data_IF_597705004281
#
_entry.id   IF_597705004281
#
_cell.length_a   1.000
_cell.length_b   1.000
_cell.length_c   1.000
_cell.angle_alpha   90.00
_cell.angle_beta   90.00
_cell.angle_gamma   90.00
#
_symmetry.space_group_name_H-M   'P 1'
#
loop_
_entity.id
_entity.type
_entity.pdbx_description
1 polymer ?
#
# COMPACT_ATOMS: atom_id res chain seq x y z
N UNK A 1 -3.67 -3.83 -1.74
CA UNK A 1 -3.72 -2.62 -1.34
C UNK A 1 -2.16 -1.81 -2.13
N UNK A 2 -1.99 -0.51 -1.93
CA UNK A 2 -0.14 -0.27 -1.99
C UNK A 2 0.06 -0.03 -1.01
N UNK A 3 1.50 0.45 -1.46
CA UNK A 3 2.76 0.26 0.09
C UNK A 3 2.33 1.67 0.83
N UNK A 4 1.51 2.23 1.05
CA UNK A 4 1.04 3.40 1.96
C UNK A 4 0.37 2.35 3.25
N UNK A 5 -0.41 1.58 3.13
CA UNK A 5 -1.47 0.77 3.61
C UNK A 5 -0.59 -0.51 4.42
N UNK A 6 0.60 -1.09 3.31
CA UNK A 6 1.30 -2.16 3.69
C UNK A 6 1.89 -1.70 5.21
N UNK A 7 2.87 -0.65 4.43
CA UNK A 7 3.37 0.82 6.16
C UNK A 7 2.30 0.68 7.19
N UNK A 8 1.39 1.19 6.92
CA UNK A 8 0.27 1.46 7.92
C UNK A 8 -0.35 -0.04 8.65
N UNK A 9 -0.67 -0.72 8.14
CA UNK A 9 -1.04 -2.01 8.67
C UNK A 9 -0.06 -3.26 9.18
N UNK A 10 1.40 -2.96 9.40
CA UNK A 10 2.12 -3.44 10.13
C UNK A 10 2.44 -3.48 11.37
N UNK A 11 2.96 -4.38 12.38
CA UNK A 11 3.49 -3.95 13.70
C UNK A 11 4.52 -2.26 13.64
N UNK A 12 4.13 -2.24 14.74
CA UNK A 12 5.18 -0.60 14.80
C UNK A 12 6.93 -1.26 15.38
N UNK A 13 7.51 -2.09 14.34
CA UNK A 13 8.58 -2.04 14.33
C UNK A 13 8.74 -2.30 12.81
N UNK A 14 10.26 -1.79 12.84
CA UNK A 14 11.04 -1.10 11.42
C UNK A 14 10.79 -1.93 10.56
N UNK A 15 11.43 -3.14 10.91
CA UNK A 15 11.69 -4.51 10.30
C UNK A 15 10.55 -4.86 9.72
N UNK A 16 9.70 -4.98 10.21
CA UNK A 16 7.96 -5.43 9.88
C UNK A 16 7.44 -4.61 8.96
N UNK A 17 7.74 -3.45 9.12
CA UNK A 17 7.46 -2.10 8.28
C UNK A 17 8.25 -2.60 7.02
N UNK A 18 9.59 -2.79 6.98
CA UNK A 18 10.16 -2.89 5.48
C UNK A 18 10.06 -4.28 5.16
N UNK A 19 9.95 -5.31 5.93
CA UNK A 19 8.93 -6.67 5.36
C UNK A 19 8.23 -6.07 4.65
N UNK A 20 7.17 -5.51 5.26
CA UNK A 20 5.47 -5.48 4.50
C UNK A 20 5.98 -4.25 2.80
N UNK A 21 6.56 -3.65 2.82
CA UNK A 21 7.15 -2.58 1.94
C UNK A 21 8.32 -3.59 0.84
N UNK A 22 8.95 -4.15 1.09
CA UNK A 22 10.18 -4.75 0.16
C UNK A 22 9.35 -6.17 -0.77
N UNK A 23 8.63 -7.00 0.43
CA UNK A 23 7.73 -7.82 -0.25
C UNK A 23 7.75 -8.17 -1.84
N UNK A 24 7.22 -6.78 -1.89
CA UNK A 24 7.10 -6.82 -4.13
C UNK A 24 8.00 -6.69 -4.61
N UNK A 25 8.43 -5.97 -4.56
CA UNK A 25 10.39 -5.20 -4.75
C UNK A 25 11.40 -6.73 -4.76
N UNK A 26 11.17 -7.55 -3.51
CA UNK A 26 11.78 -8.87 -3.67
C UNK A 26 10.87 -10.27 -3.75
N UNK A 27 10.09 -9.72 -4.53
CA UNK A 27 9.23 -11.49 -4.90
C UNK A 27 8.86 -12.37 -3.70
N UNK A 28 8.23 -11.67 -2.61
CA UNK A 28 8.08 -12.28 -1.33
C UNK A 28 9.40 -13.31 -0.77
N UNK A 29 10.65 -12.89 -1.40
CA UNK A 29 11.62 -13.72 -0.53
C UNK A 29 12.29 -12.68 0.62
N UNK A 30 13.05 -13.39 1.18
CA UNK A 30 13.85 -12.61 2.34
C UNK A 30 15.11 -13.20 2.01
N UNK A 31 16.49 -12.61 2.58
CA UNK A 31 17.79 -13.32 2.48
C UNK A 31 17.61 -14.20 3.52
N UNK A 32 18.77 -15.05 3.74
CA UNK A 32 18.66 -15.92 4.41
C UNK A 32 19.02 -15.11 6.03
N UNK A 33 19.79 -14.13 6.17
CA UNK A 33 19.97 -13.57 7.79
C UNK A 33 18.82 -12.08 7.45
N UNK A 34 17.27 -12.59 7.15
CA UNK A 34 16.89 -11.23 7.58
C UNK A 34 16.69 -11.42 8.94
N UNK A 35 15.97 -10.36 9.96
CA UNK A 35 15.01 -10.73 10.71
C UNK A 35 13.80 -11.47 11.13
N UNK A 36 13.77 -11.72 12.10
CA UNK A 36 12.27 -12.44 12.06
C UNK A 36 11.01 -11.79 11.88
N UNK A 37 11.22 -10.39 12.26
CA UNK A 37 9.97 -9.25 12.24
C UNK A 37 10.22 -9.04 10.59
N UNK A 38 10.99 -9.17 9.54
CA UNK A 38 10.56 -8.77 8.41
C UNK A 38 10.25 -9.85 7.61
N UNK A 39 10.22 -11.10 8.05
CA UNK A 39 10.28 -12.06 7.69
C UNK A 39 8.82 -12.20 7.24
N UNK A 40 7.88 -12.34 8.60
CA UNK A 40 6.68 -11.73 9.31
C UNK A 40 6.10 -10.63 8.43
N UNK A 41 6.93 -9.45 8.21
CA UNK A 41 6.40 -8.43 7.12
C UNK A 41 5.98 -9.03 5.79
N UNK A 42 6.92 -9.61 5.66
CA UNK A 42 6.79 -10.15 4.56
C UNK A 42 5.66 -11.12 4.39
N UNK A 43 5.57 -11.97 5.03
CA UNK A 43 3.86 -12.89 4.82
C UNK A 43 2.68 -12.24 5.45
N UNK A 44 3.06 -11.19 5.90
CA UNK A 44 1.44 -10.27 6.36
C UNK A 44 1.48 -9.62 4.97
N UNK A 45 2.28 -9.10 4.34
CA UNK A 45 2.03 -8.39 2.65
C UNK A 45 1.30 -9.69 2.07
N UNK A 46 1.20 -10.52 2.36
CA UNK A 46 0.75 -12.05 1.08
C UNK A 46 -0.61 -11.76 1.80
N UNK A 47 -0.80 -11.90 3.66
CA UNK A 47 -2.43 -11.71 3.53
C UNK A 47 -3.57 -10.67 3.40
N UNK A 48 -2.33 -9.34 3.07
CA UNK A 48 -3.03 -8.18 2.67
C UNK A 48 -3.48 -8.45 1.46
N UNK A 49 -2.83 -8.82 0.73
CA UNK A 49 -2.90 -9.23 -0.37
C UNK A 49 -4.06 -10.33 -0.98
N UNK A 50 -3.95 -11.06 -0.63
CA UNK A 50 -4.84 -12.38 -0.41
C UNK A 50 -5.74 -12.26 0.14
N UNK A 51 -6.19 -11.53 0.56
CA UNK A 51 -7.56 -11.30 1.37
C UNK A 51 -8.10 -9.75 0.77
N UNK A 52 -7.73 -8.87 0.66
CA UNK A 52 -7.95 -7.50 -0.74
C UNK A 52 -8.34 -8.76 -2.42
N UNK A 53 -7.64 -9.44 -2.96
CA UNK A 53 -8.47 -9.58 -3.91
C UNK A 53 -9.40 -10.83 -3.72
N UNK A 54 -9.42 -11.16 -2.56
CA UNK A 54 -10.28 -12.20 -2.97
C UNK A 54 -12.18 -11.53 -2.15
N UNK A 55 -11.63 -10.67 -1.65
CA UNK A 55 -12.87 -9.60 -1.03
C UNK A 55 -13.82 -9.50 -1.92
N UNK A 56 -14.76 -9.22 -1.60
CA UNK A 56 -16.13 -8.90 -2.94
C UNK A 56 -16.57 -8.08 -3.00
N UNK A 57 -16.26 -6.99 -2.19
CA UNK A 57 -16.65 -5.61 -2.04
C UNK A 57 -15.17 -5.08 -3.16
N UNK A 58 -14.20 -5.48 -3.03
CA UNK A 58 -12.92 -4.63 -3.93
C UNK A 58 -13.07 -5.29 -5.46
N UNK A 59 -13.67 -6.89 -5.67
CA UNK A 59 -14.47 -7.30 -7.01
C UNK A 59 -15.50 -6.00 -7.57
N UNK A 60 -16.17 -5.67 -6.36
CA UNK A 60 -17.36 -4.51 -7.16
C UNK A 60 -16.61 -3.51 -7.21
N UNK A 61 -15.32 -2.96 -6.45
CA UNK A 61 -15.08 -1.42 -6.90
C UNK A 61 -14.08 -1.72 -8.47
N UNK A 62 -13.26 -3.52 -8.45
CA UNK A 62 -12.75 -3.52 -9.78
C UNK A 62 -13.71 -3.26 -10.95
N UNK A 63 -14.98 -3.89 -10.78
CA UNK A 63 -16.58 -3.87 -11.67
C UNK A 63 -16.73 -2.39 -12.10
N UNK A 64 -16.86 -1.23 -10.97
CA UNK A 64 -17.16 -0.02 -11.18
C UNK A 64 -16.11 1.03 -11.81
N UNK A 65 -15.18 0.43 -12.47
CA UNK A 65 -14.37 1.14 -13.92
C UNK A 65 -14.85 0.78 -14.96
N UNK A 66 -13.87 0.62 -16.22
CA UNK A 66 -13.97 -0.15 -16.87
C UNK A 66 -14.94 -1.47 -17.51
N UNK A 67 -15.29 -1.92 -17.89
CA UNK A 67 -15.57 -3.52 -18.53
C UNK A 67 -14.39 -4.39 -18.56
N UNK A 68 -13.51 -4.12 -19.19
CA UNK A 68 -12.08 -4.81 -19.83
C UNK A 68 -10.64 -4.10 -19.30
N UNK A 69 -10.32 -4.89 -19.00
CA UNK A 69 -8.18 -4.08 -18.27
C UNK A 69 -7.71 -4.56 -17.28
N UNK A 70 -6.75 -5.19 -17.93
CA UNK A 70 -5.04 -5.24 -16.88
C UNK A 70 -5.35 -4.79 -15.30
N UNK A 71 -5.17 -3.76 -15.87
CA UNK A 71 -4.64 -2.56 -14.35
C UNK A 71 -5.75 -2.67 -13.71
N UNK A 72 -6.51 -2.82 -14.33
CA UNK A 72 -7.69 -2.58 -12.71
C UNK A 72 -7.84 -3.02 -11.38
N UNK A 73 -6.97 -3.93 -10.90
CA UNK A 73 -6.59 -3.90 -10.28
C UNK A 73 -5.59 -3.29 -9.32
N UNK A 74 -4.62 -2.70 -10.17
CA UNK A 74 -3.09 -1.93 -9.69
C UNK A 74 -3.96 -0.77 -9.46
N UNK A 75 -4.97 -0.43 -10.08
CA UNK A 75 -6.02 0.96 -9.89
C UNK A 75 -6.90 0.96 -8.91
N UNK A 76 -7.21 0.33 -8.08
CA UNK A 76 -8.07 -0.17 -7.18
C UNK A 76 -6.80 0.24 -6.19
N UNK A 77 -5.97 -0.54 -5.85
CA UNK A 77 -5.03 -0.75 -4.93
C UNK A 77 -4.44 0.87 -4.60
N UNK A 78 -4.02 1.33 -5.75
CA UNK A 78 -3.81 2.65 -5.47
C UNK A 78 -4.92 3.76 -5.15
N UNK A 79 -5.91 3.66 -5.53
CA UNK A 79 -7.01 4.23 -5.52
C UNK A 79 -7.20 4.41 -4.02
N UNK A 80 -7.18 2.91 -2.66
CA UNK A 80 -7.35 2.55 -1.79
C UNK A 80 -6.14 2.92 -0.86
N UNK A 81 -5.30 3.44 -1.40
CA UNK A 81 -3.92 4.17 -0.58
C UNK A 81 -4.06 5.74 -0.91
N UNK A 82 -4.75 6.04 -1.96
CA UNK A 82 -5.39 7.42 -1.86
C UNK A 82 -6.61 8.10 -0.56
N UNK A 83 -7.21 6.65 -0.98
CA UNK A 83 -8.56 6.99 0.30
C UNK A 83 -8.69 6.92 1.58
N UNK A 84 -7.31 5.68 1.80
CA UNK A 84 -6.83 5.92 3.07
C UNK A 84 -5.94 7.01 3.67
N UNK A 85 -5.16 7.86 2.66
CA UNK A 85 -4.67 8.75 2.86
C UNK A 85 -5.67 10.00 3.58
N UNK A 86 -6.71 10.26 2.40
CA UNK A 86 -7.96 11.24 2.77
C UNK A 86 -8.46 10.98 3.98
N UNK A 87 -8.83 9.52 4.59
CA UNK A 87 -9.14 8.90 5.89
C UNK A 87 -8.49 8.63 7.09
N UNK A 88 -7.58 9.13 7.25
CA UNK A 88 -5.95 8.62 8.19
C UNK A 88 -7.03 8.90 9.36
N UNK A 89 -7.13 10.05 9.81
CA UNK A 89 -7.41 10.23 11.18
C UNK A 89 -8.61 9.41 11.51
N UNK A 90 -9.24 8.82 10.58
CA UNK A 90 -10.37 7.36 10.80
C UNK A 90 -9.72 6.01 11.20
N UNK A 91 -8.22 6.03 10.83
CA UNK A 91 -7.89 4.28 10.75
C UNK A 91 -6.55 4.68 11.70
N UNK A 92 -6.06 5.56 12.44
CA UNK A 92 -5.12 6.09 12.65
C UNK A 92 -4.76 6.64 13.81
N UNK A 93 -4.16 6.51 15.25
CA UNK A 93 -3.93 7.41 16.21
C UNK A 93 -3.08 8.91 16.08
N UNK A 94 -1.92 8.51 15.17
CA UNK A 94 -0.95 9.28 14.54
C UNK A 94 -1.21 9.63 13.56
N UNK A 95 -0.76 11.09 13.32
CA UNK A 95 -0.62 12.26 12.18
C UNK A 95 -0.08 11.24 10.72
N UNK A 96 -0.92 11.80 9.87
CA UNK A 96 -0.24 11.08 8.79
C UNK A 96 1.54 11.46 8.38
N UNK A 97 1.32 12.64 8.29
CA UNK A 97 2.89 13.17 8.42
C UNK A 97 3.59 13.25 9.56
N UNK A 98 3.51 12.66 10.61
CA UNK A 98 4.56 12.61 11.52
C UNK A 98 4.78 10.50 11.24
N UNK A 99 3.79 9.90 11.14
CA UNK A 99 3.95 8.41 10.54
C UNK A 99 4.94 8.50 9.40
N UNK A 100 4.74 8.90 8.08
CA UNK A 100 5.64 8.69 7.08
C UNK A 100 7.14 9.09 7.46
N UNK A 101 6.85 10.33 8.50
CA UNK A 101 8.23 10.80 8.97
C UNK A 101 8.81 9.67 9.68
N UNK A 102 8.68 9.57 10.55
CA UNK A 102 9.12 8.80 11.54
C UNK A 102 9.29 7.12 11.06
N UNK A 103 8.54 6.84 10.06
CA UNK A 103 8.64 5.25 9.41
C UNK A 103 10.00 5.69 7.96
N UNK A 104 10.51 6.71 7.68
CA UNK A 104 10.95 7.04 6.89
C UNK A 104 12.38 7.35 7.52
N UNK A 105 12.93 7.72 8.82
CA UNK A 105 13.71 8.09 9.97
C UNK A 105 14.41 6.68 10.21
N UNK A 106 13.60 6.31 10.82
CA UNK A 106 13.87 4.69 11.00
C UNK A 106 14.05 3.96 9.83
N UNK A 107 13.17 3.73 8.34
CA UNK A 107 13.77 2.88 7.43
C UNK A 107 15.58 2.96 6.88
N UNK A 108 15.78 4.59 6.55
CA UNK A 108 17.22 4.81 6.28
C UNK A 108 18.13 4.46 7.70
N UNK A 109 17.65 4.70 8.91
CA UNK A 109 18.79 4.25 10.07
C UNK A 109 19.01 2.84 9.98
N UNK A 110 18.06 2.07 9.46
CA UNK A 110 18.21 0.53 9.45
C UNK A 110 18.82 0.13 7.84
N UNK A 111 18.65 0.97 6.93
CA UNK A 111 18.90 0.40 5.41
C UNK A 111 20.74 0.39 5.63
N UNK A 112 21.74 0.75 6.38
CA UNK A 112 22.76 0.23 6.41
C UNK A 112 23.47 -1.08 6.35
N UNK A 113 22.49 -1.64 7.83
CA UNK A 113 22.52 -2.82 8.24
C UNK A 113 21.88 -4.13 7.49
N UNK A 114 21.36 -3.65 5.83
CA UNK A 114 20.87 -4.53 5.11
C UNK A 114 21.36 -5.21 3.73
N UNK A 115 21.43 -6.16 2.75
CA UNK A 115 21.73 -6.15 1.72
C UNK A 115 21.63 -4.95 0.78
N UNK A 116 22.63 -4.77 0.01
CA UNK A 116 22.91 -4.02 -0.92
C UNK A 116 21.47 -3.37 -1.89
N UNK A 117 20.85 -4.25 -2.11
CA UNK A 117 19.09 -4.37 -2.90
C UNK A 117 18.24 -3.62 -2.44
N UNK A 118 18.06 -4.00 -1.08
CA UNK A 118 16.97 -3.30 0.01
C UNK A 118 17.42 -2.17 0.24
N UNK A 119 18.95 -2.05 0.51
CA UNK A 119 19.22 -0.64 1.18
C UNK A 119 18.99 0.12 -0.27
N UNK A 120 18.60 -0.17 -1.41
CA UNK A 120 18.80 0.96 -2.75
C UNK A 120 17.27 0.88 -2.76
N UNK A 121 16.63 0.23 -2.87
CA UNK A 121 15.38 -0.05 -2.86
C UNK A 121 14.46 1.15 -1.78
N UNK A 122 15.16 1.18 -0.22
CA UNK A 122 14.32 2.22 0.66
C UNK A 122 15.25 3.35 0.97
N UNK A 123 16.63 4.01 0.16
CA UNK A 123 16.80 5.12 -0.01
C UNK A 123 16.12 5.73 -1.38
N UNK A 124 15.57 4.75 -2.26
CA UNK A 124 14.83 5.14 -3.28
C UNK A 124 13.12 5.86 -3.02
N UNK A 125 12.96 5.15 -2.06
CA UNK A 125 11.36 5.47 -1.09
C UNK A 125 10.84 6.41 -0.88
N UNK A 126 12.34 7.01 0.02
CA UNK A 126 12.55 8.18 0.98
C UNK A 126 12.94 9.36 -0.03
N UNK A 127 14.37 9.23 -0.94
CA UNK A 127 13.83 9.85 -1.70
C UNK A 127 12.77 10.40 -3.03
N UNK A 128 12.02 9.60 -3.07
CA UNK A 128 11.13 10.21 -3.99
C UNK A 128 9.75 10.54 -3.38
N UNK A 129 9.95 9.97 -2.10
CA UNK A 129 8.53 10.46 -1.44
C UNK A 129 7.67 10.07 -1.16
N UNK A 130 7.72 8.50 -1.63
CA UNK A 130 6.38 7.41 -2.46
C UNK A 130 5.20 7.80 -1.70
N UNK A 131 5.38 7.72 -0.25
CA UNK A 131 4.22 7.34 0.51
C UNK A 131 3.25 8.40 0.43
N UNK A 132 4.13 9.74 0.63
CA UNK A 132 2.95 11.33 0.47
C UNK A 132 2.77 11.95 -0.99
N UNK A 133 2.31 10.66 -1.97
CA UNK A 133 1.80 11.04 -2.98
C UNK A 133 0.56 10.44 -3.09
N UNK A 134 -0.69 10.56 -2.30
CA UNK A 134 -1.70 10.23 -2.14
C UNK A 134 -2.71 11.35 -1.68
N UNK A 135 -2.26 12.43 -1.59
CA UNK A 135 -2.88 13.51 -1.07
C UNK A 135 -4.24 14.19 -1.53
N UNK A 136 -3.90 14.32 -3.34
CA UNK A 136 -4.83 15.03 -4.05
C UNK A 136 -5.04 13.63 -5.11
N UNK A 137 -6.24 14.20 -6.25
CA UNK A 137 -6.78 13.41 -6.90
C UNK A 137 -5.67 13.52 -8.20
N UNK A 138 -4.85 15.27 -8.67
CA UNK A 138 -3.47 15.37 -8.80
C UNK A 138 -2.19 14.69 -8.74
N UNK A 139 -1.88 14.25 -7.74
CA UNK A 139 -0.67 12.93 -7.22
C UNK A 139 -1.42 11.88 -7.54
N UNK A 140 -2.46 11.41 -7.40
CA UNK A 140 -3.03 9.68 -7.83
C UNK A 140 -2.58 10.09 -9.46
N UNK A 141 -3.26 11.14 -10.22
CA UNK A 141 -2.61 11.30 -11.42
C UNK A 141 -1.40 10.62 -11.67
N UNK A 142 -0.61 11.80 -10.73
CA UNK A 142 0.66 11.25 -11.30
C UNK A 142 1.61 9.90 -10.87
N UNK A 143 0.91 9.65 -9.67
CA UNK A 143 1.00 8.22 -9.40
C UNK A 143 0.75 6.98 -10.74
N UNK A 144 -0.55 7.20 -11.16
CA UNK A 144 -1.23 6.37 -12.42
C UNK A 144 0.54 6.43 -13.46
N UNK A 145 0.57 7.58 -13.79
CA UNK A 145 1.79 7.88 -14.77
C UNK A 145 2.95 7.41 -14.55
N UNK A 146 3.43 7.35 -13.13
CA UNK A 146 4.53 6.64 -12.84
C UNK A 146 4.58 4.79 -12.83
N UNK A 147 3.09 4.58 -13.08
CA UNK A 147 3.06 3.02 -13.22
C UNK A 147 3.23 2.90 -14.77
N UNK A 148 2.83 3.81 -15.65
CA UNK A 148 3.00 3.65 -17.30
C UNK A 148 4.20 3.44 -17.06
N UNK A 149 5.29 4.10 -17.25
CA UNK A 149 6.95 4.44 -17.38
C UNK A 149 7.06 2.89 -17.00
N UNK A 150 6.64 1.90 -15.67
CA UNK A 150 7.26 0.72 -15.57
C UNK A 150 6.75 -0.52 -16.32
N UNK A 151 5.04 0.17 -17.28
CA UNK A 151 4.63 -1.16 -18.42
C UNK A 151 5.62 -1.66 -18.97
N UNK A 152 5.55 -2.91 -19.84
CA UNK A 152 6.05 -3.42 -21.22
C UNK A 152 5.32 -2.87 -22.20
N UNK A 153 6.53 -2.23 -22.79
CA UNK A 153 5.90 -1.96 -24.16
C UNK A 153 4.73 -2.09 -24.83
N UNK A 154 4.99 -3.49 -25.03
CA UNK A 154 3.50 -4.50 -25.28
C UNK A 154 1.79 -4.21 -24.52
N UNK A 155 2.11 -3.82 -23.26
CA UNK A 155 1.18 -3.87 -22.50
C UNK A 155 0.75 -2.07 -22.37
N UNK A 156 1.79 -1.07 -22.37
CA UNK A 156 1.84 0.37 -22.46
C UNK A 156 0.91 0.71 -23.58
N UNK A 157 1.01 0.26 -25.17
CA UNK A 157 0.86 0.59 -26.13
C UNK A 157 -1.29 -0.35 -26.22
N UNK A 158 -1.47 -1.04 -25.14
CA UNK A 158 -2.68 -1.27 -25.25
C UNK A 158 -3.73 -0.65 -24.00
N UNK A 159 -3.14 -0.14 -22.86
CA UNK A 159 -3.51 0.15 -21.67
C UNK A 159 -2.77 0.84 -21.16
N UNK A 160 -3.18 1.79 -20.49
CA UNK A 160 -2.05 2.84 -19.63
C UNK A 160 -2.89 2.82 -18.38
N UNK A 161 -2.24 3.24 -17.14
CA UNK A 161 -3.01 2.98 -15.56
C UNK A 161 -2.99 4.92 -15.54
N UNK A 162 -2.56 6.03 -16.13
CA UNK A 162 -2.99 7.00 -16.57
C UNK A 162 -4.89 7.39 -16.93
N UNK A 163 -4.59 6.15 -18.17
CA UNK A 163 -6.08 6.30 -19.06
C UNK A 163 -7.48 6.56 -17.82
N UNK A 164 -7.07 5.69 -16.74
CA UNK A 164 -8.10 5.27 -15.33
C UNK A 164 -8.37 6.65 -14.94
N UNK A 165 -7.96 7.73 -15.15
CA UNK A 165 -8.03 9.16 -13.66
C UNK A 165 -9.78 9.00 -13.82
N UNK A 166 -10.32 9.30 -15.17
CA UNK A 166 -11.76 9.78 -15.50
C UNK A 166 -12.37 8.46 -15.22
N UNK A 167 -12.24 7.52 -15.20
CA UNK A 167 -13.36 6.53 -14.79
C UNK A 167 -13.06 6.68 -13.09
N UNK A 168 -11.69 6.77 -12.59
CA UNK A 168 -11.94 6.71 -10.97
C UNK A 168 -12.82 8.08 -10.66
N UNK A 169 -12.38 9.07 -11.20
CA UNK A 169 -13.46 10.69 -10.82
C UNK A 169 -14.83 10.08 -10.55
N UNK A 170 -15.43 9.42 -11.47
CA UNK A 170 -16.67 9.37 -12.39
C UNK A 170 -17.39 8.48 -10.99
N UNK A 171 -16.46 7.25 -10.28
CA UNK A 171 -17.26 6.64 -9.64
C UNK A 171 -16.47 6.68 -8.31
N UNK A 172 -15.88 8.04 -8.27
CA UNK A 172 -15.01 7.60 -6.80
C UNK A 172 -15.94 7.68 -5.66
N UNK A 173 -17.11 8.20 -5.26
CA UNK A 173 -18.17 8.20 -3.96
C UNK A 173 -18.53 6.65 -3.85
N UNK A 174 -18.91 6.29 -5.10
CA UNK A 174 -18.92 4.35 -4.89
C UNK A 174 -17.64 3.89 -3.97
N UNK A 175 -16.34 4.10 -5.06
CA UNK A 175 -15.26 3.61 -4.83
C UNK A 175 -14.78 3.63 -3.22
N UNK A 176 -15.48 5.61 -2.88
CA UNK A 176 -14.78 5.37 -1.19
C UNK A 176 -15.90 4.69 -0.13
N UNK A 177 -17.22 4.94 -1.01
CA UNK A 177 -17.95 3.95 0.06
C UNK A 177 -17.87 2.37 0.28
N UNK A 178 -16.88 1.98 -0.38
CA UNK A 178 -16.55 0.26 -0.97
C UNK A 178 -14.98 0.33 -0.16
N UNK A 179 -14.16 1.31 -0.24
CA UNK A 179 -13.06 1.38 0.90
C UNK A 179 -13.32 1.36 2.42
N UNK A 180 -14.51 2.24 2.53
CA UNK A 180 -14.70 2.67 3.56
C UNK A 180 -16.07 1.53 4.71
N UNK A 181 -15.71 0.70 3.96
CA UNK A 181 -17.03 -0.78 4.27
C UNK A 181 -15.33 -2.03 4.31
N UNK A 182 -14.75 -1.88 2.79
CA UNK A 182 -13.68 -3.27 3.30
C UNK A 182 -12.08 -2.82 4.21
N UNK A 183 -11.96 -1.47 4.69
CA UNK A 183 -11.09 -1.63 5.24
C UNK A 183 -10.97 -1.71 6.73
N UNK A 184 -12.56 -1.37 7.15
CA UNK A 184 -12.40 -2.45 8.29
C UNK A 184 -11.89 -3.76 8.54
N UNK A 185 -12.76 -4.54 7.04
CA UNK A 185 -12.73 -6.03 6.96
C UNK A 185 -11.12 -6.45 7.71
N UNK A 186 -10.70 -5.80 6.42
CA UNK A 186 -9.45 -6.30 6.55
C UNK A 186 -8.72 -6.00 7.70
N UNK A 187 -8.62 -5.04 8.41
CA UNK A 187 -8.20 -4.54 9.66
C UNK A 187 -8.28 -5.39 10.78
N UNK A 188 -9.52 -6.45 10.73
CA UNK A 188 -10.28 -6.75 11.75
C UNK A 188 -9.75 -8.19 11.56
N UNK A 189 -9.58 -8.78 10.29
CA UNK A 189 -8.84 -10.27 9.45
C UNK A 189 -7.53 -10.25 9.91
N UNK A 190 -6.34 -9.01 9.86
CA UNK A 190 -5.02 -8.74 10.42
C UNK A 190 -4.91 -9.03 11.68
N UNK A 191 -6.05 -8.10 12.96
CA UNK A 191 -5.58 -8.43 13.85
C UNK A 191 -5.56 -10.02 14.79
N UNK A 192 -5.87 -10.67 14.10
CA UNK A 192 -5.79 -12.28 14.36
C UNK A 192 -4.34 -12.79 13.99
N UNK A 193 -3.62 -11.98 13.10
CA UNK A 193 -2.75 -12.64 12.71
C UNK A 193 -1.66 -11.31 13.12
N UNK A 194 -1.73 -10.29 13.91
CA UNK A 194 -0.73 -9.61 14.27
C UNK A 194 -0.51 -9.54 16.00
N UNK A 195 0.55 -9.09 16.28
CA UNK A 195 0.43 -8.73 17.98
C UNK A 195 -0.07 -7.41 18.73
N UNK A 196 -0.76 -7.31 19.30
CA UNK A 196 -1.66 -6.24 19.60
C UNK A 196 -1.39 -5.83 19.79
N UNK A 197 0.20 -5.76 20.80
CA UNK A 197 0.95 -4.73 21.71
C UNK A 197 1.80 -3.97 20.45
N UNK A 198 1.38 -4.36 19.54
CA UNK A 198 2.73 -3.23 18.15
C UNK A 198 1.85 -2.75 17.09
N UNK A 199 0.49 -2.29 17.29
CA UNK A 199 -0.35 -1.78 16.52
C UNK A 199 -0.93 -0.81 17.40
N UNK A 200 -0.22 -0.05 17.71
CA UNK A 200 -1.30 1.38 19.34
C UNK A 200 -1.38 2.28 17.92
N UNK A 201 -0.62 2.63 17.34
CA UNK A 201 -0.86 3.38 16.21
C UNK A 201 -2.28 3.24 15.41
N UNK A 202 -2.81 1.83 15.43
CA UNK A 202 -4.38 1.75 15.01
C UNK A 202 -5.41 2.85 15.47
N UNK A 203 -6.35 3.52 14.66
CA UNK A 203 -7.44 3.74 15.93
C UNK A 203 -8.14 2.63 15.78
N UNK A 204 -9.13 2.36 16.96
CA UNK A 204 -9.98 1.24 17.29
C UNK A 204 -11.53 1.52 16.84
N UNK A 205 -12.18 0.92 15.71
CA UNK A 205 -13.43 1.51 15.88
C UNK A 205 -14.14 1.46 17.34
N UNK A 206 -15.00 2.63 17.57
CA UNK A 206 -15.45 2.97 18.77
C UNK A 206 -16.42 2.06 18.85
#
# INVERSE_FOLDING_TARGET
MNWLAHVLLSEEKVDFQLGNYLADPLKGKAWESASADLQKGINVHKLIDSYTDSHKIVALSKSRLREQGLLRGVIIDLTYDYLLSKHWEKFSTVPRERYITDFYANALRRAPSLPEHPQRLIKNLVKQDRLNKYNSLEQLHRVFMSVDGRLSPKLLARETASSYIRDVERVRRELEKDFLTFFPDLRNYLRTHLDHRHIGHWRCDG
#
